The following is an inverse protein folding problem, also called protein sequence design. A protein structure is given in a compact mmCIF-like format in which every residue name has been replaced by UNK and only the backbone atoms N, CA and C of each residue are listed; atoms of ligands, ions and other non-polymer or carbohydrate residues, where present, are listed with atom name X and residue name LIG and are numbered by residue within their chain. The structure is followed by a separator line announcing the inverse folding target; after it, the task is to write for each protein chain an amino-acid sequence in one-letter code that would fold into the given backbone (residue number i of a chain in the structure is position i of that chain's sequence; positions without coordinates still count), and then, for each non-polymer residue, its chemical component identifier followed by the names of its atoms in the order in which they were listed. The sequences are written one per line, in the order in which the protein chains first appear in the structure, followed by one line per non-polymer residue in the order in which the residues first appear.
data_IF_997592369635
#
_entry.id   IF_997592369635
#
_cell.length_a   1.000
_cell.length_b   1.000
_cell.length_c   1.000
_cell.angle_alpha   90.00
_cell.angle_beta   90.00
_cell.angle_gamma   90.00
#
_symmetry.space_group_name_H-M   'P 1'
#
loop_
_entity.id
_entity.type
_entity.pdbx_description
1 polymer ?
#
# COMPACT_ATOMS: atom_id res chain seq x y z
N UNK A 1 34.02 3.38 5.11
CA UNK A 1 33.03 4.72 5.74
C UNK A 1 31.86 3.56 6.11
N UNK A 2 31.07 3.32 7.46
CA UNK A 2 30.30 2.60 7.87
C UNK A 2 29.15 3.87 7.26
N UNK A 3 28.46 2.85 6.53
CA UNK A 3 26.99 3.50 5.99
C UNK A 3 26.07 3.57 6.75
N UNK A 4 25.46 4.85 6.85
CA UNK A 4 24.20 5.01 7.55
C UNK A 4 22.70 4.47 6.40
N UNK A 5 22.12 3.82 7.13
CA UNK A 5 20.79 3.30 6.63
C UNK A 5 19.69 3.57 7.32
N UNK A 6 19.35 5.07 6.83
CA UNK A 6 17.25 5.15 7.40
C UNK A 6 16.17 4.84 6.78
N UNK A 7 15.77 4.01 7.71
CA UNK A 7 14.07 3.49 7.44
C UNK A 7 13.04 4.20 7.67
N UNK A 8 12.29 3.85 7.24
CA UNK A 8 11.16 4.97 7.67
C UNK A 8 9.63 3.99 7.43
N UNK A 9 9.06 3.71 8.40
CA UNK A 9 8.09 2.80 8.18
C UNK A 9 6.50 3.94 8.59
N UNK A 10 5.91 3.71 7.35
CA UNK A 10 4.89 4.27 7.28
C UNK A 10 3.28 3.30 6.95
N UNK A 11 3.60 2.65 8.10
CA UNK A 11 2.38 1.23 7.82
C UNK A 11 1.45 1.19 9.16
N UNK A 12 2.09 1.65 9.78
CA UNK A 12 0.84 2.19 10.71
C UNK A 12 0.26 0.94 11.50
N UNK A 13 -0.57 0.74 11.10
CA UNK A 13 -1.61 -0.11 11.99
C UNK A 13 -1.33 -1.81 11.12
N UNK A 14 -0.83 -1.64 10.25
CA UNK A 14 -0.22 -2.76 9.54
C UNK A 14 1.56 -2.93 9.69
N UNK A 15 2.14 -2.08 10.54
CA UNK A 15 3.46 -2.16 11.27
C UNK A 15 3.65 -3.45 11.77
N UNK A 16 4.58 -3.98 12.05
CA UNK A 16 4.96 -5.43 12.41
C UNK A 16 6.39 -5.36 12.86
N UNK A 17 7.00 -5.82 13.99
CA UNK A 17 8.40 -5.82 14.37
C UNK A 17 9.11 -6.78 13.35
N UNK A 18 8.29 -8.09 13.08
CA UNK A 18 8.82 -8.82 12.43
C UNK A 18 9.76 -8.93 10.69
N UNK A 19 9.06 -7.91 10.27
CA UNK A 19 9.89 -7.36 9.37
C UNK A 19 11.03 -6.72 9.38
N UNK A 20 11.49 -5.93 10.27
CA UNK A 20 12.49 -4.94 10.50
C UNK A 20 13.44 -6.49 11.58
N UNK A 21 13.18 -7.07 12.62
CA UNK A 21 13.73 -8.10 13.12
C UNK A 21 14.21 -8.83 12.01
N UNK A 22 13.70 -9.75 10.93
CA UNK A 22 14.20 -9.94 9.74
C UNK A 22 15.33 -9.37 9.30
N UNK A 23 15.27 -8.10 8.60
CA UNK A 23 15.91 -7.43 8.25
C UNK A 23 17.34 -6.78 9.18
N UNK A 24 17.55 -6.61 10.28
CA UNK A 24 18.67 -6.51 11.27
C UNK A 24 19.38 -7.86 11.39
N UNK A 25 18.66 -9.04 10.92
CA UNK A 25 19.87 -10.13 11.06
C UNK A 25 20.10 -10.51 9.41
N UNK A 26 19.54 -10.08 8.40
CA UNK A 26 19.55 -10.16 7.20
C UNK A 26 21.04 -8.75 6.91
N UNK A 27 20.78 -8.10 7.65
CA UNK A 27 22.58 -6.68 7.87
C UNK A 27 23.57 -7.40 8.80
N UNK A 28 22.96 -8.37 9.74
CA UNK A 28 24.13 -8.83 10.61
C UNK A 28 25.04 -9.98 9.23
N UNK A 29 24.19 -10.67 8.41
CA UNK A 29 24.85 -12.04 7.32
C UNK A 29 25.77 -11.13 6.90
N UNK A 30 25.65 -9.50 6.41
CA UNK A 30 25.80 -8.93 5.06
C UNK A 30 27.44 -8.85 5.08
N UNK A 31 27.92 -9.27 3.83
CA UNK A 31 29.73 -8.70 3.32
C UNK A 31 29.60 -7.56 3.58
N UNK A 32 30.39 -7.53 4.36
CA UNK A 32 31.63 -6.38 4.95
C UNK A 32 30.37 -5.11 6.17
N UNK A 33 29.87 -6.38 6.89
CA UNK A 33 29.41 -5.64 8.16
C UNK A 33 28.11 -5.06 8.10
N UNK A 34 27.66 -5.15 9.25
CA UNK A 34 26.47 -4.53 8.99
C UNK A 34 26.56 -2.92 9.01
N UNK A 35 25.48 -2.01 8.43
CA UNK A 35 25.32 -0.86 8.32
C UNK A 35 24.77 -0.41 9.77
N UNK A 36 25.17 0.86 10.33
CA UNK A 36 24.53 1.48 11.30
C UNK A 36 22.94 2.13 10.47
N UNK A 37 21.63 1.15 11.43
CA UNK A 37 20.60 1.37 11.32
C UNK A 37 19.89 2.70 12.15
N UNK A 38 19.08 2.97 11.31
CA UNK A 38 18.36 3.81 12.08
C UNK A 38 16.84 3.91 11.47
N UNK A 39 15.78 3.44 12.46
CA UNK A 39 14.36 3.02 12.12
C UNK A 39 13.47 4.15 12.55
N UNK A 40 12.74 5.29 12.40
CA UNK A 40 11.72 5.52 12.48
C UNK A 40 10.17 4.98 12.00
N UNK A 41 9.40 4.76 12.80
CA UNK A 41 8.17 3.94 12.91
C UNK A 41 7.17 5.41 13.13
N UNK A 42 5.71 5.64 12.21
CA UNK A 42 4.97 5.96 12.12
C UNK A 42 3.92 5.12 12.77
N UNK A 43 2.97 5.54 14.04
CA UNK A 43 2.20 5.23 14.33
C UNK A 43 1.20 5.50 15.26
N UNK A 44 -0.37 5.53 15.43
CA UNK A 44 -1.24 6.07 16.77
C UNK A 44 -1.14 5.09 17.94
N UNK A 45 -0.49 4.71 18.16
CA UNK A 45 -0.25 3.48 19.39
C UNK A 45 1.01 3.85 20.33
N UNK A 46 1.20 4.35 20.90
CA UNK A 46 2.35 4.84 22.33
C UNK A 46 3.28 3.72 22.29
N UNK A 47 1.74 2.67 23.01
CA UNK A 47 2.23 0.88 24.29
C UNK A 47 2.90 0.48 22.89
N UNK A 48 2.53 0.82 21.51
CA UNK A 48 2.57 -0.35 20.53
C UNK A 48 4.21 0.07 20.29
N UNK A 49 4.59 1.32 20.17
CA UNK A 49 5.98 1.62 19.56
C UNK A 49 6.89 1.42 20.76
N UNK A 50 6.39 1.70 22.14
CA UNK A 50 7.92 1.65 23.04
C UNK A 50 8.15 0.10 22.96
N UNK A 51 6.90 -0.78 23.03
CA UNK A 51 7.05 -1.97 22.98
C UNK A 51 8.22 -2.57 21.53
N UNK A 52 7.65 -2.24 20.70
CA UNK A 52 8.66 -2.42 19.37
C UNK A 52 10.24 -2.10 19.62
N UNK A 53 10.17 -0.81 20.26
CA UNK A 53 11.68 0.16 20.53
C UNK A 53 12.54 -1.16 21.74
N UNK A 54 12.35 -1.54 22.57
CA UNK A 54 12.51 -2.50 23.42
C UNK A 54 12.86 -3.75 22.43
N UNK A 55 11.56 -4.61 21.83
CA UNK A 55 12.58 -5.38 21.46
C UNK A 55 13.42 -5.91 20.03
N UNK A 56 12.95 -4.54 19.15
CA UNK A 56 14.01 -4.22 17.97
C UNK A 56 15.71 -3.55 18.47
N UNK A 57 15.97 -2.71 19.76
CA UNK A 57 17.06 -2.41 19.97
C UNK A 57 17.99 -3.56 21.17
N UNK A 58 16.61 -4.28 21.82
CA UNK A 58 17.45 -5.85 22.32
C UNK A 58 18.00 -6.54 21.25
N UNK A 59 17.54 -7.01 20.08
CA UNK A 59 18.00 -7.53 18.87
C UNK A 59 18.88 -6.75 18.38
N UNK A 60 18.95 -5.82 18.28
CA UNK A 60 20.18 -4.67 17.47
C UNK A 60 21.53 -5.16 18.11
N UNK A 61 21.24 -5.37 19.33
CA UNK A 61 22.37 -4.92 20.74
C UNK A 61 23.01 -6.75 20.69
N UNK A 62 22.10 -7.58 20.65
CA UNK A 62 22.65 -8.77 20.42
C UNK A 62 22.99 -9.47 18.82
N UNK A 63 22.82 -8.36 18.00
CA UNK A 63 23.42 -9.05 16.56
C UNK A 63 24.62 -7.72 16.47
N UNK A 64 25.09 -6.92 17.81
CA UNK A 64 25.80 -6.38 17.38
C UNK A 64 25.92 -5.04 16.47
N UNK A 65 25.01 -4.77 15.94
CA UNK A 65 24.39 -3.64 14.90
C UNK A 65 24.11 -2.42 15.69
N UNK A 66 25.19 -1.30 15.37
CA UNK A 66 24.47 0.35 15.49
C UNK A 66 23.09 0.25 15.29
N UNK A 67 22.35 0.91 16.19
CA UNK A 67 20.94 0.80 16.12
C UNK A 67 20.33 2.19 16.95
N UNK A 68 19.72 2.69 16.17
CA UNK A 68 18.36 4.05 16.50
C UNK A 68 17.18 3.89 16.17
N UNK A 69 16.10 3.52 17.16
CA UNK A 69 14.64 3.80 17.18
C UNK A 69 13.73 5.28 17.19
N UNK A 70 13.49 5.80 16.35
CA UNK A 70 12.89 7.25 16.20
C UNK A 70 11.44 6.72 16.22
N UNK A 71 10.48 7.18 17.22
CA UNK A 71 8.56 7.00 17.15
C UNK A 71 8.59 8.37 16.82
N UNK A 72 7.72 8.32 16.09
CA UNK A 72 6.45 9.76 15.34
C UNK A 72 5.16 9.19 15.65
N UNK A 73 4.22 9.85 16.57
CA UNK A 73 3.04 9.61 17.07
C UNK A 73 2.09 9.82 15.56
N UNK A 74 1.66 9.23 14.93
CA UNK A 74 0.47 9.72 13.84
C UNK A 74 0.20 8.59 13.11
N UNK A 75 -1.19 9.59 11.61
CA UNK A 75 -1.12 8.65 10.88
C UNK A 75 -0.59 9.33 9.77
N UNK A 76 -0.75 8.42 8.31
CA UNK A 76 0.04 9.24 7.09
C UNK A 76 -0.67 10.69 6.94
N UNK A 77 -2.05 10.37 6.85
CA UNK A 77 -2.96 11.35 6.78
C UNK A 77 -2.69 12.76 7.35
N UNK A 78 -2.14 12.71 8.92
CA UNK A 78 -2.23 13.50 9.88
C UNK A 78 -0.54 14.37 9.91
N UNK A 79 0.37 13.43 8.87
CA UNK A 79 1.90 14.18 9.17
C UNK A 79 1.86 15.43 8.43
N UNK A 80 2.59 16.31 9.32
CA UNK A 80 3.52 17.42 8.61
C UNK A 80 4.62 17.51 7.43
N UNK A 81 3.15 17.28 6.03
CA UNK A 81 4.12 17.08 5.07
C UNK A 81 4.83 18.21 4.21
N UNK A 82 4.08 19.58 5.13
CA UNK A 82 5.35 21.34 4.77
C UNK A 82 6.65 20.78 5.62
N UNK A 83 7.06 19.88 6.35
CA UNK A 83 7.93 19.84 7.25
C UNK A 83 8.90 18.54 7.41
N UNK A 84 8.49 17.30 6.74
CA UNK A 84 8.15 16.08 6.28
C UNK A 84 9.85 15.66 7.04
N UNK A 85 11.11 15.75 6.54
CA UNK A 85 12.16 15.45 6.68
C UNK A 85 12.51 15.86 8.40
N UNK A 86 12.06 16.98 9.05
CA UNK A 86 12.06 17.18 10.93
C UNK A 86 11.25 15.92 11.52
N UNK A 87 9.90 15.83 11.13
CA UNK A 87 8.87 15.17 11.13
C UNK A 87 9.40 13.95 11.65
N UNK A 88 10.34 13.02 10.76
CA UNK A 88 10.80 12.24 10.53
C UNK A 88 12.21 11.69 10.67
N UNK A 89 12.56 12.65 11.87
CA UNK A 89 14.33 12.71 11.71
C UNK A 89 14.93 12.56 11.32
N UNK A 90 15.07 12.93 9.66
CA UNK A 90 15.86 12.43 8.56
C UNK A 90 17.43 13.46 8.26
N UNK A 91 18.18 12.78 8.52
CA UNK A 91 19.72 13.52 8.06
C UNK A 91 19.75 13.91 7.14
N UNK A 92 20.71 14.69 6.65
CA UNK A 92 21.59 14.49 5.24
C UNK A 92 22.79 13.74 5.71
N UNK A 93 23.03 13.07 4.14
CA UNK A 93 23.67 11.88 3.89
C UNK A 93 23.86 10.25 4.16
N UNK A 94 22.02 10.61 4.88
CA UNK A 94 21.22 8.96 4.92
C UNK A 94 21.25 8.27 3.81
N UNK A 95 21.47 7.21 3.56
CA UNK A 95 20.65 6.14 2.90
C UNK A 95 19.14 5.72 3.39
N UNK A 96 18.32 6.48 1.96
CA UNK A 96 17.19 6.74 3.02
C UNK A 96 16.04 5.43 2.31
N UNK A 97 15.42 4.63 3.01
CA UNK A 97 14.43 3.30 2.44
C UNK A 97 12.94 3.56 3.53
N UNK A 98 12.05 3.82 2.13
CA UNK A 98 10.78 4.36 2.54
C UNK A 98 9.61 2.81 2.77
N UNK A 99 9.00 2.20 3.97
CA UNK A 99 8.20 1.47 3.57
C UNK A 99 6.54 1.78 3.71
N UNK A 100 5.42 1.68 2.93
CA UNK A 100 4.53 2.13 2.92
C UNK A 100 3.55 0.81 2.79
N UNK A 101 3.25 0.26 3.78
CA UNK A 101 2.19 -1.00 3.53
C UNK A 101 0.78 -0.73 4.04
N UNK A 102 -0.55 -0.64 3.19
CA UNK A 102 -1.75 -0.43 3.14
C UNK A 102 -2.01 0.67 3.83
N UNK A 103 -1.11 1.47 3.46
CA UNK A 103 -1.76 3.01 4.29
C UNK A 103 -1.90 4.34 2.92
N UNK A 104 -1.39 3.95 1.85
CA UNK A 104 -1.71 5.04 0.87
C UNK A 104 -2.60 5.54 0.35
N UNK A 105 -3.51 4.07 0.09
CA UNK A 105 -5.46 4.63 0.00
C UNK A 105 -5.56 5.61 0.38
N UNK A 106 -5.39 6.06 1.58
CA UNK A 106 -6.14 6.57 3.00
C UNK A 106 -5.70 7.88 2.04
N UNK A 107 -4.89 8.27 1.69
CA UNK A 107 -4.62 10.05 0.85
C UNK A 107 -5.48 10.12 -0.22
N UNK A 108 -6.44 9.41 -0.84
CA UNK A 108 -7.14 9.29 -1.73
C UNK A 108 -8.10 10.42 -1.38
N UNK A 109 -8.36 10.42 -0.40
CA UNK A 109 -9.63 11.33 0.34
C UNK A 109 -9.95 12.80 -0.17
N UNK A 110 -11.10 13.40 -0.81
CA UNK A 110 -11.67 13.37 -1.99
C UNK A 110 -12.43 14.86 -1.46
N UNK A 111 -11.70 16.57 -0.60
CA UNK A 111 -12.41 17.54 -0.07
C UNK A 111 -13.42 17.50 -0.53
N UNK A 112 -14.54 17.60 -0.77
CA UNK A 112 -15.23 17.88 -1.50
C UNK A 112 -15.86 18.93 -0.53
N UNK A 113 -15.30 20.17 -0.49
CA UNK A 113 -15.78 21.25 0.44
C UNK A 113 -17.92 21.88 -0.37
N UNK A 114 -18.18 21.10 -1.00
CA UNK A 114 -19.47 21.53 -1.20
C UNK A 114 -20.73 21.08 -0.90
N UNK A 115 -20.81 21.27 0.63
CA UNK A 115 -22.13 20.90 2.00
C UNK A 115 -21.91 19.52 2.40
N UNK A 116 -20.77 19.19 3.27
CA UNK A 116 -20.86 18.02 3.70
C UNK A 116 -21.83 17.59 4.92
N UNK A 117 -22.67 18.18 5.30
CA UNK A 117 -24.10 17.16 6.08
C UNK A 117 -25.18 16.86 5.58
N UNK A 118 -25.53 17.47 4.53
CA UNK A 118 -26.85 17.06 3.68
C UNK A 118 -26.47 15.61 2.86
N UNK A 119 -25.92 16.44 1.99
CA UNK A 119 -25.53 15.53 0.70
C UNK A 119 -24.90 13.76 0.86
N UNK A 120 -24.19 13.93 1.83
CA UNK A 120 -23.45 12.74 2.39
C UNK A 120 -24.08 11.73 3.14
N UNK A 121 -25.18 12.69 3.97
CA UNK A 121 -26.11 11.76 4.47
C UNK A 121 -27.35 11.17 3.75
N UNK A 122 -27.57 12.02 2.59
CA UNK A 122 -28.66 11.23 1.66
C UNK A 122 -28.31 10.24 0.91
N UNK A 123 -26.80 10.39 0.29
CA UNK A 123 -26.40 9.39 -0.48
C UNK A 123 -26.23 7.95 0.22
N UNK A 124 -25.63 8.51 1.70
CA UNK A 124 -25.38 7.45 2.40
C UNK A 124 -26.73 6.11 2.72
N UNK A 125 -27.80 6.97 2.87
CA UNK A 125 -29.08 6.67 2.98
C UNK A 125 -29.97 5.98 1.51
N UNK A 126 -29.10 6.68 0.47
CA UNK A 126 -29.11 5.64 -0.83
C UNK A 126 -28.70 4.64 -0.94
N UNK A 127 -27.56 4.58 -0.73
CA UNK A 127 -26.46 3.17 -0.19
C UNK A 127 -26.91 2.20 0.36
N UNK A 128 -27.37 2.66 1.71
CA UNK A 128 -28.26 1.60 2.38
C UNK A 128 -29.75 0.83 1.80
N UNK A 129 -30.54 2.09 1.22
CA UNK A 129 -31.23 1.40 0.55
C UNK A 129 -31.28 0.66 -0.66
N UNK A 130 -30.66 0.49 -1.53
CA UNK A 130 -29.96 -0.04 -2.86
C UNK A 130 -29.84 -1.05 -2.23
N UNK A 131 -28.92 -1.14 -0.99
CA UNK A 131 -28.39 -2.64 -0.16
C UNK A 131 -29.45 -3.81 0.29
N UNK A 132 -30.21 -2.77 1.05
CA UNK A 132 -31.58 -3.53 1.22
C UNK A 132 -32.27 -4.04 0.32
N UNK A 133 -33.06 -3.36 -0.94
CA UNK A 133 -33.48 -4.21 -2.33
C UNK A 133 -32.35 -4.99 -2.82
N UNK A 134 -31.01 -4.87 -2.81
CA UNK A 134 -30.30 -6.02 -3.15
C UNK A 134 -30.80 -7.38 -2.35
N UNK A 135 -30.53 -7.45 -1.40
CA UNK A 135 -30.74 -8.32 -0.20
C UNK A 135 -31.89 -8.83 -0.39
N UNK A 136 -33.16 -8.01 -0.68
CA UNK A 136 -34.30 -8.45 -0.38
C UNK A 136 -35.08 -8.61 -2.02
N UNK A 137 -33.97 -8.48 -3.19
CA UNK A 137 -34.50 -9.32 -4.59
C UNK A 137 -34.04 -10.60 -4.60
N UNK A 138 -35.11 -11.78 -4.93
CA UNK A 138 -34.63 -12.99 -5.30
C UNK A 138 -34.73 -13.20 -7.08
N UNK A 139 -34.02 -11.82 -7.42
CA UNK A 139 -33.68 -11.49 -9.08
C UNK A 139 -33.15 -10.19 -8.94
N UNK A 140 -32.07 -10.53 -10.20
CA UNK A 140 -30.89 -9.41 -10.28
C UNK A 140 -31.85 -7.53 -10.39
N UNK A 141 -31.63 -6.78 -10.15
CA UNK A 141 -32.26 -5.64 -10.67
C UNK A 141 -31.68 -5.05 -11.60
N UNK A 142 -31.66 -5.67 -12.73
CA UNK A 142 -31.86 -4.70 -14.05
C UNK A 142 -32.61 -4.00 -14.16
N UNK A 143 -32.59 -2.26 -13.65
CA UNK A 143 -33.49 -1.02 -13.61
C UNK A 143 -32.42 0.05 -12.64
N UNK A 144 -32.19 0.94 -13.84
CA UNK A 144 -31.68 1.71 -13.47
C UNK A 144 -32.49 3.20 -13.09
N UNK A 145 -31.90 3.64 -11.70
CA UNK A 145 -32.09 4.88 -11.12
C UNK A 145 -30.89 5.31 -11.55
N UNK A 146 -31.48 7.04 -12.59
CA UNK A 146 -30.67 7.59 -13.66
C UNK A 146 -30.58 8.66 -11.94
N UNK A 147 -29.75 9.00 -11.61
CA UNK A 147 -29.31 10.00 -10.90
C UNK A 147 -28.71 10.95 -11.37
N UNK A 148 -28.67 12.71 -11.48
CA UNK A 148 -28.11 13.37 -12.16
C UNK A 148 -26.46 13.34 -11.98
N UNK A 149 -25.71 12.94 -13.51
CA UNK A 149 -24.30 12.64 -13.83
C UNK A 149 -23.53 13.58 -13.87
N UNK A 150 -22.58 13.95 -13.22
CA UNK A 150 -21.86 15.66 -12.87
C UNK A 150 -20.73 14.72 -13.71
N UNK A 151 -20.07 15.66 -14.82
CA UNK A 151 -18.78 14.92 -15.66
C UNK A 151 -17.79 14.80 -14.50
N UNK A 152 -17.09 13.38 -14.64
CA UNK A 152 -15.94 13.24 -14.00
C UNK A 152 -14.45 13.85 -13.55
N UNK A 153 -14.01 14.32 -12.78
CA UNK A 153 -12.87 14.51 -12.17
C UNK A 153 -11.70 12.99 -12.20
N UNK A 154 -11.92 12.19 -12.63
CA UNK A 154 -10.97 10.82 -12.49
C UNK A 154 -9.56 11.02 -13.06
N UNK A 155 -9.70 12.19 -13.62
CA UNK A 155 -8.09 12.33 -13.99
C UNK A 155 -7.32 13.10 -13.27
N UNK A 156 -7.92 13.62 -12.24
CA UNK A 156 -7.16 14.65 -11.43
C UNK A 156 -6.09 13.81 -10.04
N UNK A 157 -5.08 13.94 -9.40
CA UNK A 157 -4.35 13.45 -8.53
C UNK A 157 -5.10 14.06 -7.20
N UNK A 158 -5.27 13.36 -6.83
CA UNK A 158 -6.14 14.13 -4.87
C UNK A 158 -4.95 14.77 -4.80
N UNK A 159 -5.54 15.89 -4.16
CA UNK A 159 -4.37 16.87 -3.59
C UNK A 159 -3.55 15.98 -2.44
N UNK A 160 -4.03 15.82 -1.56
CA UNK A 160 -3.16 15.07 -0.31
C UNK A 160 -2.15 13.81 -1.19
N UNK A 161 -2.73 13.17 -1.44
CA UNK A 161 -1.70 11.99 -2.21
C UNK A 161 -0.66 13.00 -3.09
N UNK A 162 -0.97 14.08 -3.72
CA UNK A 162 -0.01 14.98 -4.40
C UNK A 162 1.03 15.93 -3.60
N UNK A 163 0.43 15.90 -3.00
CA UNK A 163 1.05 16.89 -1.51
C UNK A 163 2.01 16.01 -0.96
N UNK A 164 1.64 14.49 -0.73
CA UNK A 164 2.46 13.53 0.21
C UNK A 164 3.99 13.09 -0.89
N UNK A 165 3.62 12.73 -1.89
CA UNK A 165 4.38 12.22 -2.96
C UNK A 165 5.77 13.09 -3.03
N UNK A 166 5.19 14.59 -3.39
CA UNK A 166 6.07 15.88 -3.38
C UNK A 166 6.93 15.52 -1.96
N UNK A 167 6.44 15.64 -0.98
CA UNK A 167 7.22 15.87 0.49
C UNK A 167 8.17 14.72 0.25
N UNK A 168 7.60 13.37 0.03
CA UNK A 168 8.48 12.31 0.16
C UNK A 168 9.69 12.43 -0.85
N UNK A 169 9.48 12.88 -2.49
CA UNK A 169 10.31 12.96 -3.59
C UNK A 169 11.34 14.23 -2.65
N UNK A 170 11.28 14.82 -1.94
CA UNK A 170 12.01 16.27 -1.73
C UNK A 170 12.78 15.53 -0.61
N UNK A 171 12.34 14.34 -0.14
CA UNK A 171 13.46 13.48 0.90
C UNK A 171 14.70 13.14 0.62
N UNK A 172 14.19 12.99 -1.57
CA UNK A 172 15.60 12.09 -2.31
C UNK A 172 15.51 10.80 -1.55
N UNK A 173 14.42 9.77 -1.59
CA UNK A 173 14.66 7.91 -0.67
C UNK A 173 15.49 7.52 -1.70
N UNK A 174 16.44 6.48 -1.64
CA UNK A 174 16.95 5.59 -2.30
C UNK A 174 15.86 4.16 -2.95
N UNK A 175 15.04 4.12 -2.12
CA UNK A 175 14.00 3.50 -2.57
C UNK A 175 12.68 3.85 -1.48
N UNK A 176 11.65 3.33 -2.08
CA UNK A 176 10.32 2.98 -1.52
C UNK A 176 9.22 2.28 -1.98
N UNK A 177 9.52 1.30 -1.00
CA UNK A 177 8.51 0.16 -0.89
C UNK A 177 6.75 0.72 -0.72
N UNK A 178 6.02 0.23 -1.75
CA UNK A 178 4.86 0.39 -1.68
C UNK A 178 4.05 -0.96 -1.33
N UNK A 179 3.09 -1.22 -0.81
CA UNK A 179 2.31 -2.88 -0.34
C UNK A 179 0.61 -1.82 -0.68
N UNK A 180 0.31 -2.73 -1.63
CA UNK A 180 -1.58 -1.93 -1.66
C UNK A 180 -2.79 -2.63 -1.94
N UNK A 181 -3.63 -2.87 -1.29
CA UNK A 181 -4.57 -3.82 -2.19
C UNK A 181 -4.78 -3.39 -3.13
N UNK A 182 -5.02 -4.72 -4.08
CA UNK A 182 -4.98 -4.22 -5.79
C UNK A 182 -6.73 -4.42 -6.41
N UNK A 183 -7.52 -3.74 -5.83
CA UNK A 183 -8.68 -3.84 -6.13
C UNK A 183 -8.96 -1.98 -6.77
N UNK A 184 -10.06 -2.01 -7.63
CA UNK A 184 -11.21 -0.96 -8.03
C UNK A 184 -12.27 -0.65 -6.95
N UNK A 185 -11.78 -0.35 -6.50
CA UNK A 185 -13.06 0.08 -4.59
C UNK A 185 -12.87 1.99 -4.41
N UNK A 186 -12.12 2.27 -5.37
CA UNK A 186 -12.82 3.79 -5.56
C UNK A 186 -13.68 4.03 -6.52
N UNK A 187 -14.18 3.17 -7.80
CA UNK A 187 -15.34 3.35 -8.39
C UNK A 187 -16.03 4.76 -7.87
N UNK A 188 -16.72 5.02 -9.01
CA UNK A 188 -17.30 6.70 -9.05
C UNK A 188 -19.06 6.08 -8.52
N UNK A 189 -19.83 5.00 -9.20
CA UNK A 189 -20.94 4.35 -8.67
C UNK A 189 -20.83 3.20 -8.00
N UNK A 190 -21.71 3.31 -6.63
CA UNK A 190 -22.15 2.45 -6.07
C UNK A 190 -22.02 0.96 -6.48
N UNK A 191 -22.49 0.66 -7.30
CA UNK A 191 -23.19 -0.65 -8.01
C UNK A 191 -21.38 -1.08 -8.34
N UNK A 192 -20.56 -0.88 -8.88
CA UNK A 192 -19.33 -1.20 -9.58
C UNK A 192 -18.54 -1.14 -7.87
N UNK A 193 -18.39 -0.40 -7.18
CA UNK A 193 -17.97 -0.67 -5.80
C UNK A 193 -18.36 -1.79 -5.15
N UNK A 194 -19.63 -1.92 -5.19
CA UNK A 194 -20.23 -2.89 -4.50
C UNK A 194 -20.10 -4.73 -5.15
N UNK A 195 -20.31 -4.47 -6.41
CA UNK A 195 -19.37 -5.35 -7.32
C UNK A 195 -17.95 -6.04 -7.36
N UNK A 196 -17.26 -5.36 -7.30
CA UNK A 196 -15.91 -5.25 -7.16
C UNK A 196 -15.46 -5.54 -5.93
N UNK A 197 -16.54 -5.25 -4.74
CA UNK A 197 -15.83 -5.11 -3.02
C UNK A 197 -16.29 -6.91 -3.34
N UNK A 198 -17.68 -7.37 -3.51
CA UNK A 198 -18.35 -8.43 -3.53
C UNK A 198 -16.90 -9.60 -3.83
N UNK A 199 -16.49 -9.63 -5.21
CA UNK A 199 -15.88 -10.33 -6.01
C UNK A 199 -14.14 -10.40 -4.99
N UNK A 200 -13.92 -9.50 -4.75
CA UNK A 200 -12.67 -8.88 -3.76
C UNK A 200 -12.75 -9.88 -2.29
N UNK A 201 -13.90 -9.47 -1.61
CA UNK A 201 -14.01 -9.97 -0.26
C UNK A 201 -14.27 -11.57 -0.10
N UNK A 202 -15.46 -11.69 -1.28
CA UNK A 202 -15.07 -13.08 -1.19
C UNK A 202 -13.97 -14.38 -1.53
N UNK A 203 -13.25 -13.92 -2.29
CA UNK A 203 -11.57 -14.23 -2.40
C UNK A 203 -10.66 -14.31 -0.77
N UNK A 204 -11.01 -13.55 -0.22
CA UNK A 204 -9.88 -13.24 1.32
C UNK A 204 -10.89 -13.85 2.15
N UNK A 205 -12.02 -14.37 2.17
CA UNK A 205 -12.76 -15.09 3.02
C UNK A 205 -12.91 -16.87 2.35
N UNK A 206 -12.45 -16.61 1.32
CA UNK A 206 -12.56 -18.01 1.09
C UNK A 206 -11.01 -18.58 1.40
N UNK A 207 -9.67 -17.13 1.25
CA UNK A 207 -8.50 -17.70 1.76
C UNK A 207 -8.89 -18.08 3.49
N UNK A 208 -9.58 -17.54 3.80
CA UNK A 208 -9.30 -17.22 5.53
C UNK A 208 -10.25 -19.14 5.57
N UNK A 209 -11.17 -19.09 5.03
CA UNK A 209 -11.49 -20.50 4.99
C UNK A 209 -10.75 -21.32 5.01
N UNK A 210 -9.83 -21.54 4.33
CA UNK A 210 -9.04 -22.53 3.75
C UNK A 210 -7.86 -22.95 4.77
N UNK A 211 -7.20 -21.12 5.48
CA UNK A 211 -6.47 -20.94 5.88
C UNK A 211 -6.95 -22.04 7.41
N UNK A 212 -8.24 -22.05 8.17
CA UNK A 212 -9.25 -22.74 9.41
C UNK A 212 -9.14 -23.84 8.84
N UNK A 213 -9.34 -24.48 7.25
CA UNK A 213 -9.47 -25.93 7.28
C UNK A 213 -8.08 -26.61 7.38
N UNK A 214 -7.31 -25.78 6.97
CA UNK A 214 -5.49 -26.30 7.82
C UNK A 214 -4.78 -26.20 8.71
N UNK A 215 -5.73 -25.66 9.62
CA UNK A 215 -5.55 -25.32 10.56
C UNK A 215 -6.44 -24.92 11.76
N UNK A 216 -7.16 -25.97 12.19
CA UNK A 216 -8.74 -25.21 12.90
C UNK A 216 -8.39 -24.76 14.54
N UNK A 217 -7.35 -24.71 14.89
CA UNK A 217 -7.02 -23.91 15.95
C UNK A 217 -6.87 -22.22 15.70
N UNK A 218 -7.62 -21.96 14.97
CA UNK A 218 -7.31 -20.32 14.19
C UNK A 218 -8.60 -19.78 14.02
N UNK A 219 -9.59 -20.63 13.82
CA UNK A 219 -11.14 -19.85 13.62
C UNK A 219 -11.44 -19.14 14.80
N UNK A 220 -11.23 -19.10 15.72
CA UNK A 220 -11.54 -17.87 16.64
C UNK A 220 -11.01 -16.46 15.97
N UNK A 221 -9.55 -16.74 15.65
CA UNK A 221 -8.75 -15.77 14.80
C UNK A 221 -9.86 -14.96 13.28
N UNK A 222 -9.84 -15.63 12.49
CA UNK A 222 -10.59 -15.23 11.86
C UNK A 222 -11.87 -14.98 11.71
N UNK A 223 -12.87 -15.55 12.73
CA UNK A 223 -13.99 -15.06 12.81
C UNK A 223 -13.63 -13.16 13.75
N UNK A 224 -12.50 -12.90 14.25
CA UNK A 224 -12.69 -11.74 14.33
C UNK A 224 -11.59 -10.84 13.08
N UNK A 225 -10.90 -11.47 12.32
CA UNK A 225 -10.64 -10.57 11.14
C UNK A 225 -11.52 -10.30 10.24
N UNK A 226 -12.22 -11.39 9.72
CA UNK A 226 -13.57 -10.89 9.01
C UNK A 226 -14.44 -10.04 9.65
N UNK A 227 -14.54 -9.78 11.04
CA UNK A 227 -15.28 -8.93 11.23
C UNK A 227 -15.35 -7.77 12.12
N UNK A 228 -13.76 -7.35 12.37
CA UNK A 228 -13.04 -6.22 13.07
C UNK A 228 -12.31 -5.44 11.67
N UNK A 229 -11.85 -6.55 10.50
CA UNK A 229 -10.95 -5.99 9.79
C UNK A 229 -12.12 -5.56 8.45
N UNK A 230 -11.96 -7.07 7.86
CA UNK A 230 -12.80 -6.90 6.69
C UNK A 230 -14.26 -6.16 6.66
N UNK A 231 -15.05 -7.21 7.84
CA UNK A 231 -16.05 -6.17 7.63
C UNK A 231 -15.97 -4.69 7.99
N UNK A 232 -15.19 -3.91 8.42
CA UNK A 232 -15.32 -2.43 8.98
C UNK A 232 -14.47 -1.87 7.26
N UNK A 233 -13.68 -2.35 6.63
CA UNK A 233 -13.44 -1.96 4.91
C UNK A 233 -14.66 -2.36 4.28
N UNK A 234 -15.31 -3.21 3.98
CA UNK A 234 -16.55 -3.16 2.91
C UNK A 234 -17.15 -2.69 3.88
N UNK A 235 -17.93 -2.12 5.18
CA UNK A 235 -18.63 -0.80 5.49
C UNK A 235 -18.17 0.71 5.10
N UNK A 236 -17.35 0.85 5.33
CA UNK A 236 -16.63 1.78 4.70
C UNK A 236 -16.11 1.94 3.20
N UNK A 237 -16.02 1.10 2.17
CA UNK A 237 -16.37 1.36 0.86
C UNK A 237 -17.64 1.27 0.69
N UNK A 238 -18.71 1.01 1.08
CA UNK A 238 -20.13 0.70 0.57
C UNK A 238 -20.95 2.35 1.36
N UNK A 239 -20.77 2.13 2.23
CA UNK A 239 -21.56 2.89 3.48
C UNK A 239 -21.11 4.67 3.82
N UNK A 240 -19.89 4.66 3.46
CA UNK A 240 -19.38 6.32 3.60
C UNK A 240 -19.02 6.50 2.37
N UNK A 241 -19.32 8.08 2.58
CA UNK A 241 -18.95 8.59 1.42
C UNK A 241 -18.05 10.23 1.58
N UNK A 242 -17.28 10.96 0.34
CA UNK A 242 -16.56 11.97 0.52
C UNK A 242 -15.58 11.78 1.74
N UNK A 243 -15.28 12.98 2.46
CA UNK A 243 -14.10 12.37 3.40
C UNK A 243 -14.09 11.36 4.40
N UNK A 244 -14.91 10.91 4.88
CA UNK A 244 -15.83 9.42 5.59
C UNK A 244 -15.06 8.16 5.13
N UNK A 245 -14.84 8.00 3.44
CA UNK A 245 -14.73 7.07 3.27
C UNK A 245 -13.34 7.18 2.45
N UNK A 246 -12.62 6.51 3.66
CA UNK A 246 -10.83 6.61 3.62
C UNK A 246 -10.59 4.80 2.94
N UNK A 247 -11.44 3.89 2.42
CA UNK A 247 -10.84 3.01 2.28
C UNK A 247 -11.39 3.08 0.02
N UNK A 248 -9.91 3.50 -0.12
CA UNK A 248 -10.40 4.00 -1.51
C UNK A 248 -9.28 3.17 -2.52
N UNK A 249 -9.72 1.93 -2.67
CA UNK A 249 -8.20 1.10 -2.97
C UNK A 249 -8.88 1.17 -4.18
N UNK A 250 -7.30 1.22 -5.34
CA UNK A 250 -7.35 1.86 -6.61
C UNK A 250 -5.69 0.03 -6.91
N UNK A 251 -6.11 -0.20 -8.03
CA UNK A 251 -5.18 -1.19 -8.75
C UNK A 251 -3.75 -0.29 -8.87
N UNK A 252 -3.04 -1.85 -9.05
CA UNK A 252 -1.32 -1.44 -9.41
C UNK A 252 -1.34 -0.54 -10.63
N UNK A 253 -2.43 -0.58 -11.16
CA UNK A 253 -1.56 0.47 -12.56
C UNK A 253 -2.19 2.06 -12.62
N UNK A 254 -3.26 1.94 -11.87
CA UNK A 254 -3.57 3.43 -11.21
C UNK A 254 -1.91 4.00 -10.44
N UNK A 255 -2.10 3.34 -8.99
CA UNK A 255 -0.52 3.42 -8.47
C UNK A 255 0.57 3.64 -9.14
N UNK A 256 0.70 2.92 -10.17
CA UNK A 256 1.47 3.33 -11.54
C UNK A 256 1.77 4.73 -11.66
N UNK A 257 0.42 5.12 -12.41
CA UNK A 257 0.48 6.52 -12.89
C UNK A 257 0.70 7.68 -12.01
N UNK A 258 0.18 7.07 -10.93
CA UNK A 258 0.35 8.34 -9.66
C UNK A 258 1.56 8.46 -9.42
N UNK A 259 2.33 7.32 -9.19
CA UNK A 259 3.73 7.36 -9.14
C UNK A 259 4.69 8.00 -10.44
N UNK A 260 4.54 7.66 -11.63
CA UNK A 260 4.71 8.23 -12.54
C UNK A 260 4.29 10.00 -12.71
N UNK A 261 3.29 10.23 -12.84
CA UNK A 261 2.63 11.88 -12.38
C UNK A 261 3.37 12.63 -11.55
N UNK A 262 3.93 12.16 -10.38
CA UNK A 262 4.66 12.72 -9.13
C UNK A 262 6.14 12.37 -9.25
N UNK A 263 6.87 12.39 -10.41
CA UNK A 263 8.47 11.94 -10.49
C UNK A 263 8.94 10.72 -9.80
N UNK A 264 8.39 9.68 -10.01
CA UNK A 264 9.12 8.56 -9.37
C UNK A 264 9.23 7.52 -10.58
N UNK A 265 10.03 6.91 -10.94
CA UNK A 265 10.68 5.84 -11.51
C UNK A 265 10.35 4.45 -10.80
N UNK A 266 9.79 3.69 -11.69
CA UNK A 266 9.43 1.99 -11.20
C UNK A 266 11.19 1.36 -10.78
N UNK A 267 11.10 0.91 -9.98
CA UNK A 267 12.15 -0.28 -9.30
C UNK A 267 12.13 -1.58 -9.18
N UNK A 268 12.21 -2.13 -10.85
CA UNK A 268 11.94 -3.94 -10.78
C UNK A 268 12.61 -4.96 -9.34
N UNK A 269 11.76 -5.31 -8.74
CA UNK A 269 11.79 -6.20 -7.74
C UNK A 269 13.08 -7.39 -8.48
N UNK A 270 14.35 -7.71 -7.64
CA UNK A 270 15.30 -8.43 -8.17
C UNK A 270 14.51 -9.82 -7.84
N UNK A 271 14.98 -10.84 -9.25
CA UNK A 271 14.44 -12.24 -9.16
C UNK A 271 14.46 -12.82 -7.79
N UNK A 272 15.80 -12.32 -6.47
CA UNK A 272 15.79 -13.67 -5.51
C UNK A 272 14.67 -12.89 -4.35
N UNK A 273 14.35 -11.35 -4.50
CA UNK A 273 12.92 -11.07 -3.72
C UNK A 273 12.14 -12.05 -4.50
N UNK A 274 11.10 -11.88 -5.70
CA UNK A 274 10.31 -12.48 -6.12
C UNK A 274 10.58 -13.97 -5.40
N UNK A 275 11.71 -14.50 -6.06
CA UNK A 275 11.67 -15.86 -5.48
C UNK A 275 11.31 -16.73 -4.40
N UNK A 276 12.17 -15.46 -3.05
CA UNK A 276 11.80 -15.77 -1.86
C UNK A 276 10.17 -15.77 -1.13
N UNK A 277 9.74 -14.81 -1.65
CA UNK A 277 8.14 -14.77 -1.68
C UNK A 277 7.54 -15.51 -2.21
N UNK A 278 8.11 -16.04 -3.29
CA UNK A 278 6.89 -16.89 -3.65
C UNK A 278 7.21 -18.48 -2.83
N UNK A 279 8.50 -18.90 -2.32
CA UNK A 279 8.87 -20.16 -1.36
C UNK A 279 8.00 -19.83 -0.44
N UNK A 280 8.24 -18.47 0.18
CA UNK A 280 7.61 -18.51 1.77
C UNK A 280 6.18 -18.61 1.34
N UNK A 281 5.48 -18.11 0.19
CA UNK A 281 3.23 -18.56 0.06
C UNK A 281 3.45 -19.54 -0.18
N UNK A 282 4.18 -20.75 -0.92
CA UNK A 282 3.98 -22.09 -0.73
C UNK A 282 4.24 -22.49 0.66
N UNK A 283 5.12 -22.44 1.16
CA UNK A 283 5.35 -23.03 2.52
C UNK A 283 3.88 -22.96 3.77
N UNK A 284 3.06 -21.89 3.19
CA UNK A 284 1.79 -22.28 3.64
C UNK A 284 1.04 -23.57 3.05
N UNK A 285 1.39 -23.82 1.89
CA UNK A 285 0.48 -25.17 1.59
C UNK A 285 -0.93 -25.00 1.39
N UNK A 286 -1.10 -23.36 0.82
CA UNK A 286 -2.65 -23.02 0.74
C UNK A 286 -2.44 -23.32 -1.18
N UNK A 287 -3.54 -23.93 -1.60
CA UNK A 287 -3.62 -24.56 -3.37
C UNK A 287 -4.38 -23.30 -3.54
N UNK A 288 -4.60 -22.28 -3.21
CA UNK A 288 -5.68 -20.77 -4.02
C UNK A 288 -4.42 -19.75 -4.02
N UNK A 289 -3.85 -19.67 -2.90
CA UNK A 289 -2.24 -18.77 -2.68
C UNK A 289 -1.66 -18.96 -3.85
N UNK A 290 -1.13 -17.96 -4.62
CA UNK A 290 -0.81 -18.00 -6.13
C UNK A 290 0.10 -16.58 -5.72
N UNK A 291 1.09 -16.08 -6.69
CA UNK A 291 1.41 -14.88 -6.86
C UNK A 291 2.07 -14.75 -8.71
N UNK A 292 1.72 -13.70 -8.96
CA UNK A 292 1.94 -13.49 -10.50
C UNK A 292 3.35 -12.10 -10.17
N UNK A 293 3.57 -12.25 -11.24
CA UNK A 293 4.60 -10.90 -11.61
C UNK A 293 4.23 -9.96 -12.55
N UNK A 294 3.18 -8.94 -12.28
CA UNK A 294 3.35 -8.17 -13.70
C UNK A 294 4.13 -6.73 -13.72
N UNK A 295 4.83 -6.08 -14.48
CA UNK A 295 5.72 -4.87 -14.37
C UNK A 295 6.48 -5.03 -13.69
N UNK A 296 7.29 -5.75 -13.40
CA UNK A 296 8.17 -6.33 -12.30
C UNK A 296 8.10 -6.27 -11.49
N UNK A 297 6.37 -5.69 -10.86
CA UNK A 297 5.63 -6.16 -9.72
C UNK A 297 5.69 -7.28 -8.91
N UNK A 298 4.97 -7.67 -7.78
CA UNK A 298 4.70 -8.86 -7.39
C UNK A 298 3.25 -8.54 -6.93
N UNK A 299 2.65 -9.59 -7.21
CA UNK A 299 0.61 -9.43 -7.20
C UNK A 299 0.36 -11.10 -6.44
N UNK A 300 0.03 -10.47 -5.09
CA UNK A 300 -0.27 -11.77 -4.32
C UNK A 300 -1.74 -12.00 -4.76
N UNK A 301 -1.76 -13.40 -5.15
CA UNK A 301 -3.33 -13.62 -5.65
C UNK A 301 -4.22 -14.58 -4.75
N UNK A 302 -5.76 -14.78 -4.91
CA UNK A 302 -6.21 -16.02 -4.93
C UNK A 302 -7.16 -16.78 -5.73
N UNK A 303 -6.52 -17.95 -6.37
CA UNK A 303 -6.92 -18.08 -7.93
C UNK A 303 -6.76 -16.85 -8.81
N UNK A 304 -7.51 -17.06 -9.65
CA UNK A 304 -7.67 -15.61 -10.25
C UNK A 304 -7.59 -14.24 -9.90
N UNK A 305 -8.21 -13.97 -8.43
CA UNK A 305 -8.27 -12.91 -7.89
C UNK A 305 -6.87 -12.26 -7.72
N UNK A 306 -6.52 -11.03 -7.69
CA UNK A 306 -5.26 -10.37 -7.19
C UNK A 306 -5.87 -9.70 -5.75
N UNK A 307 -5.13 -9.24 -5.03
CA UNK A 307 -5.12 -9.76 -3.71
C UNK A 307 -4.12 -8.67 -3.16
N UNK A 308 -3.47 -8.18 -3.46
CA UNK A 308 -2.25 -7.33 -2.79
C UNK A 308 -1.47 -7.30 -4.00
N UNK A 309 -0.46 -5.74 -4.04
CA UNK A 309 0.43 -5.56 -4.98
C UNK A 309 1.71 -5.01 -3.95
N UNK A 310 2.85 -5.52 -4.42
CA UNK A 310 4.00 -5.11 -3.65
C UNK A 310 4.68 -4.89 -5.20
N UNK A 311 5.14 -3.56 -4.79
CA UNK A 311 6.35 -2.40 -5.79
C UNK A 311 7.29 -1.56 -5.23
N UNK A 312 7.70 -1.41 -6.14
CA UNK A 312 9.41 -0.47 -5.51
C UNK A 312 9.77 0.66 -6.08
N UNK A 313 9.78 1.98 -6.09
CA UNK A 313 9.97 3.23 -6.39
C UNK A 313 11.14 4.18 -6.14
N UNK A 314 11.88 4.69 -7.12
CA UNK A 314 12.70 5.68 -6.74
C UNK A 314 11.99 7.53 -7.13
N UNK A 315 13.05 8.40 -6.47
CA UNK A 315 12.25 9.21 -7.15
C UNK A 315 13.42 9.59 -8.66
N UNK A 316 12.60 9.92 -10.16
CA UNK A 316 13.50 10.47 -10.93
C UNK A 316 14.97 10.80 -10.83
N UNK A 317 15.70 10.05 -11.18
CA UNK A 317 17.46 11.29 -11.38
C UNK A 317 17.30 12.43 -12.12
N UNK A 318 16.66 13.56 -11.77
CA UNK A 318 16.51 14.84 -12.57
C UNK A 318 17.78 14.50 -13.77
N UNK A 319 17.50 15.02 -14.79
CA UNK A 319 18.20 14.79 -16.14
C UNK A 319 18.99 16.28 -15.74
N UNK A 320 20.22 16.55 -15.59
CA UNK A 320 21.57 17.23 -15.66
C UNK A 320 21.07 17.91 -17.36
N UNK A 321 20.55 18.64 -17.31
CA UNK A 321 20.43 19.75 -18.63
C UNK A 321 21.84 19.58 -19.42
N UNK A 322 22.11 18.64 -20.13
CA UNK A 322 23.38 17.75 -20.83
C UNK A 322 22.72 17.49 -22.06
N UNK A 323 23.08 18.30 -23.04
CA UNK A 323 22.56 18.31 -24.34
C UNK A 323 22.76 17.33 -24.92
N UNK A 324 21.81 16.28 -25.53
CA UNK A 324 21.82 14.70 -26.36
C UNK A 324 21.05 15.17 -27.40
N UNK A 325 21.26 15.53 -28.16
CA UNK A 325 21.47 15.67 -29.89
C UNK A 325 21.07 14.77 -30.33
N UNK A 326 19.99 14.47 -30.80
CA UNK A 326 19.59 13.32 -32.11
C UNK A 326 20.88 12.69 -32.68
N UNK A 327 21.15 11.52 -32.44
CA UNK A 327 21.56 10.28 -32.93
C UNK A 327 20.95 8.84 -33.37
N UNK A 328 19.42 8.79 -33.94
CA UNK A 328 19.12 8.21 -35.01
C UNK A 328 20.36 7.16 -35.03
N UNK A 329 20.55 5.75 -34.80
CA UNK A 329 20.77 4.57 -35.81
C UNK A 329 19.76 3.84 -35.65
N UNK A 330 19.73 3.50 -37.08
CA UNK A 330 18.62 2.20 -37.46
C UNK A 330 19.44 0.91 -37.19
N UNK A 331 18.66 -0.18 -36.53
CA UNK A 331 18.55 -1.32 -36.84
C UNK A 331 19.16 -2.04 -38.06
N UNK A 332 20.30 -2.47 -38.52
CA UNK A 332 20.70 -3.03 -39.95
C UNK A 332 20.03 -4.20 -39.50
N UNK A 333 19.74 -4.92 -40.36
CA UNK A 333 18.89 -6.25 -40.33
C UNK A 333 20.10 -6.88 -40.57
N UNK A 334 20.42 -8.21 -40.09
CA UNK A 334 21.32 -9.08 -40.74
C UNK A 334 20.48 -10.48 -41.11
N UNK A 335 20.62 -10.61 -42.44
CA UNK A 335 19.80 -12.46 -43.33
C UNK A 335 20.53 -13.32 -43.03
N UNK A 336 20.65 -14.21 -42.67
CA UNK A 336 21.34 -15.25 -42.91
C UNK A 336 21.45 -16.08 -44.43
N UNK A 337 22.22 -15.99 -44.80
CA UNK A 337 23.13 -16.66 -46.34
C UNK A 337 24.15 -16.85 -46.10
#
# INVERSE_FOLDING_TARGET
MNKVVRIIDLSCSTAHPWQWLKLLHDFHGRQGGPPEVRLTVVHDDNDYLANMRILLSNEADKLKIPFQFSSVIGRLETLDLSNLRNTLDIKYGEAIAISCSLQMHRLLVVDDKVSCSGIGQLQKMANIAQLNQMASSVYSPASTLNYPQTPSPQCKMPKLLATFLSAVRALKPNIMLVMEQDANHNALLFCDRFAEALNYYAALFDSFHAVVAANPRRADERSRVERMILGEEIKNILLCEGVYRHERHERLSQWAMHMDRSGFDHVPLSFRAIWEGNQKLMSFGLNGCQSKVENDCLLLCWGSRHLYSISAWRPHKGSTSGSREHMLVQPQRQIIG
#
